data_IF_006100159327
#
_entry.id   IF_006100159327
#
_cell.length_a   1.000
_cell.length_b   1.000
_cell.length_c   1.000
_cell.angle_alpha   90.00
_cell.angle_beta   90.00
_cell.angle_gamma   90.00
#
_symmetry.space_group_name_H-M   'P 1'
#
loop_
_entity.id
_entity.type
_entity.pdbx_description
1 polymer ?
#
# COMPACT_ATOMS: atom_id res chain seq x y z
N UNK A 1 -1.49 -0.84 0.65
CA UNK A 1 -1.66 -1.76 0.71
C UNK A 1 -1.02 -2.84 2.14
N UNK A 2 -0.07 -2.15 2.93
CA UNK A 2 0.48 -2.68 4.35
C UNK A 2 -0.96 -2.40 5.33
N UNK A 3 -1.78 -1.41 5.54
CA UNK A 3 -3.14 -1.37 6.02
C UNK A 3 -4.29 -2.75 6.14
N UNK A 4 -3.99 -3.18 4.73
CA UNK A 4 -4.97 -4.05 3.84
C UNK A 4 -4.15 -5.49 4.63
N UNK A 5 -2.70 -5.41 4.23
CA UNK A 5 -2.07 -6.86 5.09
C UNK A 5 -2.84 -7.15 6.94
N UNK A 6 -2.41 -6.14 7.38
CA UNK A 6 -2.50 -6.08 8.72
C UNK A 6 -3.82 -6.08 9.37
N UNK A 7 -4.92 -5.76 8.57
CA UNK A 7 -6.28 -6.20 8.44
C UNK A 7 -6.67 -7.63 8.23
N UNK A 8 -6.37 -7.80 7.20
CA UNK A 8 -6.01 -9.54 6.61
C UNK A 8 -5.55 -10.84 7.53
N UNK A 9 -4.73 -10.17 8.21
CA UNK A 9 -3.88 -10.83 9.18
C UNK A 9 -4.06 -10.82 10.22
N UNK A 10 -5.05 -10.06 10.94
CA UNK A 10 -5.39 -10.03 12.40
C UNK A 10 -5.72 -11.11 13.55
N UNK A 11 -6.66 -12.03 12.56
CA UNK A 11 -7.44 -12.99 13.07
C UNK A 11 -6.44 -13.85 12.42
N UNK A 12 -5.52 -14.21 11.43
CA UNK A 12 -5.09 -15.46 10.55
C UNK A 12 -3.77 -15.90 11.17
N UNK A 13 -3.39 -14.27 11.82
CA UNK A 13 -1.96 -14.49 12.08
C UNK A 13 -0.74 -14.26 10.88
N UNK A 14 0.75 -14.42 10.98
CA UNK A 14 1.91 -15.11 10.18
C UNK A 14 2.12 -14.17 9.08
N UNK A 15 2.40 -14.75 7.82
CA UNK A 15 2.45 -13.78 6.49
C UNK A 15 1.31 -14.21 5.10
N UNK A 16 1.62 -13.41 3.96
CA UNK A 16 0.94 -13.19 2.79
C UNK A 16 2.19 -13.85 2.18
N UNK A 17 1.98 -14.87 1.66
CA UNK A 17 2.94 -15.30 0.41
C UNK A 17 1.97 -15.01 -0.55
N UNK A 18 2.92 -14.51 -1.68
CA UNK A 18 3.15 -14.11 -2.94
C UNK A 18 3.74 -14.19 -4.12
N UNK A 19 3.42 -14.32 -4.77
CA UNK A 19 4.15 -14.83 -6.42
C UNK A 19 4.32 -13.81 -7.43
N UNK A 20 5.02 -13.47 -8.24
CA UNK A 20 5.26 -12.70 -9.23
C UNK A 20 6.25 -12.66 -10.06
N UNK A 21 5.23 -13.28 -11.56
CA UNK A 21 5.71 -14.16 -12.81
C UNK A 21 5.46 -13.02 -14.07
N UNK A 22 5.72 -11.46 -13.70
CA UNK A 22 5.72 -10.34 -14.54
C UNK A 22 4.52 -10.14 -15.67
N UNK A 23 3.94 -11.46 -15.75
CA UNK A 23 2.65 -11.36 -16.32
C UNK A 23 1.22 -12.00 -15.59
N UNK A 24 0.36 -11.57 -16.01
CA UNK A 24 -1.00 -12.61 -15.64
C UNK A 24 -1.29 -12.08 -14.19
N UNK A 25 -1.36 -10.82 -13.59
CA UNK A 25 -2.00 -10.28 -12.86
C UNK A 25 -3.22 -10.50 -11.81
N UNK A 26 -3.62 -10.65 -13.23
CA UNK A 26 -5.23 -11.17 -13.35
C UNK A 26 -5.56 -12.32 -12.53
N UNK A 27 -4.56 -13.49 -12.57
CA UNK A 27 -4.65 -14.29 -12.10
C UNK A 27 -4.22 -14.22 -10.71
N UNK A 28 -3.32 -13.24 -10.23
CA UNK A 28 -3.46 -13.22 -8.91
C UNK A 28 -4.44 -12.78 -8.02
N UNK A 29 -5.08 -11.69 -9.15
CA UNK A 29 -5.75 -11.06 -8.13
C UNK A 29 -7.62 -11.71 -8.03
N UNK A 30 -7.72 -12.50 -9.10
CA UNK A 30 -9.02 -13.45 -9.01
C UNK A 30 -8.93 -14.74 -8.98
N UNK A 31 -8.00 -15.45 -9.40
CA UNK A 31 -8.18 -17.00 -9.11
C UNK A 31 -7.44 -17.57 -8.03
N UNK A 32 -6.32 -16.95 -7.45
CA UNK A 32 -5.61 -16.75 -5.94
C UNK A 32 -6.84 -16.62 -4.72
N UNK A 33 -7.51 -16.00 -4.52
CA UNK A 33 -8.38 -15.59 -3.69
C UNK A 33 -9.57 -16.36 -3.92
N UNK A 34 -10.19 -16.81 -5.55
CA UNK A 34 -11.14 -17.58 -5.71
C UNK A 34 -10.64 -19.09 -5.10
N UNK A 35 -9.84 -19.67 -5.80
CA UNK A 35 -9.65 -21.16 -5.77
C UNK A 35 -9.14 -21.27 -4.42
N UNK A 36 -8.02 -20.62 -3.93
CA UNK A 36 -6.88 -21.25 -2.65
C UNK A 36 -7.69 -20.24 -1.25
N UNK A 37 -8.89 -19.48 -1.79
CA UNK A 37 -9.11 -19.06 -0.10
C UNK A 37 -8.46 -18.34 0.35
N UNK A 38 -7.13 -17.73 -0.34
CA UNK A 38 -5.82 -16.92 0.33
C UNK A 38 -5.78 -15.46 -0.25
N UNK A 39 -5.64 -14.63 0.81
CA UNK A 39 -5.18 -13.14 0.48
C UNK A 39 -3.77 -13.23 -0.58
N UNK A 40 -3.56 -12.12 -1.55
CA UNK A 40 -2.74 -11.92 -2.44
C UNK A 40 -2.43 -10.60 -2.12
N UNK A 41 -0.73 -9.98 -2.62
CA UNK A 41 -0.62 -9.13 -3.20
C UNK A 41 -0.02 -8.83 -4.11
N UNK A 42 -0.03 -8.30 -5.29
CA UNK A 42 0.20 -7.88 -6.62
C UNK A 42 0.80 -6.81 -7.17
N UNK A 43 1.83 -7.51 -8.12
CA UNK A 43 2.45 -5.64 -9.11
C UNK A 43 1.20 -5.83 -10.07
N UNK A 44 0.83 -4.92 -10.64
CA UNK A 44 -0.27 -4.62 -11.52
C UNK A 44 0.16 -4.88 -12.54
N UNK A 45 -0.25 -5.14 -13.66
CA UNK A 45 0.13 -5.97 -15.14
C UNK A 45 -0.25 -4.46 -16.29
N UNK A 46 -0.04 -5.12 -17.29
CA UNK A 46 -0.41 -4.18 -18.22
C UNK A 46 -2.23 -4.10 -18.39
N UNK A 47 -3.41 -4.50 -17.96
CA UNK A 47 -4.59 -4.78 -17.52
C UNK A 47 -4.57 -3.79 -16.85
N UNK A 48 -3.96 -3.85 -15.79
CA UNK A 48 -4.75 -2.64 -14.59
C UNK A 48 -4.23 -1.71 -14.80
N UNK A 49 -2.92 -1.43 -15.56
CA UNK A 49 -2.32 0.05 -16.06
C UNK A 49 -3.53 0.76 -17.24
N UNK A 50 -4.22 -0.18 -17.76
CA UNK A 50 -5.12 0.28 -18.94
C UNK A 50 -6.79 0.42 -18.26
N UNK A 51 -7.25 -0.42 -17.48
CA UNK A 51 -8.26 -0.42 -16.76
C UNK A 51 -8.37 -0.05 -15.31
N UNK A 52 -7.43 -0.26 -14.61
CA UNK A 52 -7.13 0.89 -12.73
C UNK A 52 -6.47 1.71 -13.43
N UNK A 53 -6.15 2.30 -14.01
CA UNK A 53 -5.13 3.09 -14.09
C UNK A 53 -3.91 3.19 -13.66
N UNK A 54 -3.12 1.64 -12.95
CA UNK A 54 -2.44 1.81 -11.91
C UNK A 54 -0.71 2.36 -12.50
N UNK A 55 -0.18 2.72 -11.49
CA UNK A 55 1.31 3.18 -11.57
C UNK A 55 2.34 1.73 -11.76
N UNK A 56 3.74 1.95 -11.96
CA UNK A 56 4.75 0.71 -11.70
C UNK A 56 5.52 0.31 -10.22
N UNK A 57 4.68 1.92 -9.48
CA UNK A 57 4.94 1.83 -7.60
C UNK A 57 4.04 1.51 -7.32
N UNK A 58 2.59 1.39 -7.86
CA UNK A 58 1.97 0.68 -6.96
C UNK A 58 1.12 -1.02 -6.62
N UNK A 59 0.93 -1.19 -6.01
CA UNK A 59 0.47 -2.76 -5.38
C UNK A 59 -1.05 -2.95 -5.44
N UNK A 60 -1.61 -4.02 -6.00
CA UNK A 60 -2.69 -4.34 -5.66
C UNK A 60 -3.12 -5.24 -4.71
N UNK A 61 -4.23 -5.43 -4.42
CA UNK A 61 -4.18 -6.06 -2.92
C UNK A 61 -5.61 -6.89 -3.05
N UNK A 62 -5.65 -8.73 -2.55
CA UNK A 62 -6.46 -9.16 -3.72
C UNK A 62 -6.84 -9.94 -2.19
N UNK A 63 -8.73 -10.15 -1.86
CA UNK A 63 -9.32 -11.36 -0.84
C UNK A 63 -10.03 -11.83 -1.07
N UNK A 64 -10.47 -13.19 -0.88
CA UNK A 64 -11.37 -13.88 -1.02
C UNK A 64 -12.94 -13.16 -0.34
N UNK A 65 -13.73 -13.53 -0.65
CA UNK A 65 -14.94 -12.37 -0.74
C UNK A 65 -15.71 -13.05 0.70
N UNK A 66 -15.10 -14.63 1.38
CA UNK A 66 -15.61 -14.85 2.22
C UNK A 66 -14.70 -14.85 3.62
N UNK A 67 -13.71 -14.10 3.59
CA UNK A 67 -13.26 -13.29 4.47
C UNK A 67 -13.34 -11.59 4.66
N UNK A 68 -14.37 -11.23 4.23
CA UNK A 68 -14.44 -10.03 3.95
C UNK A 68 -14.89 -9.44 5.68
N UNK A 69 -15.89 -9.99 6.26
CA UNK A 69 -16.01 -9.70 7.83
C UNK A 69 -14.94 -9.99 8.57
N UNK A 70 -14.16 -10.69 8.51
CA UNK A 70 -12.99 -10.91 9.31
C UNK A 70 -12.11 -9.77 8.76
N UNK A 71 -11.44 -9.43 7.57
CA UNK A 71 -10.86 -8.60 7.26
C UNK A 71 -11.13 -7.03 7.49
N UNK A 72 -12.57 -7.14 7.95
CA UNK A 72 -12.77 -5.71 7.84
C UNK A 72 -12.96 -5.47 9.83
N UNK A 73 -13.39 -6.54 10.38
CA UNK A 73 -13.03 -6.35 12.14
C UNK A 73 -11.72 -6.49 11.88
N UNK A 74 -10.28 -6.51 11.55
CA UNK A 74 -9.00 -6.67 11.96
C UNK A 74 -8.45 -5.06 11.34
N UNK A 75 -8.71 -4.88 10.18
CA UNK A 75 -8.84 -3.27 9.62
C UNK A 75 -9.46 -2.53 10.67
N UNK A 76 -10.47 -2.32 11.47
CA UNK A 76 -11.12 -1.73 12.84
C UNK A 76 -10.14 -1.77 13.52
N UNK A 77 -9.92 -3.17 14.17
CA UNK A 77 -9.58 -3.49 15.54
C UNK A 77 -7.81 -2.76 15.40
N UNK A 78 -6.93 -3.49 13.95
CA UNK A 78 -6.23 -2.54 14.40
C UNK A 78 -5.38 -1.01 13.69
N UNK A 79 -6.87 -0.37 13.70
CA UNK A 79 -6.42 1.04 13.69
C UNK A 79 -6.74 1.56 14.76
N UNK A 80 -7.35 1.17 15.50
CA UNK A 80 -7.96 1.45 17.08
C UNK A 80 -6.94 1.28 18.15
N UNK A 81 -6.69 0.03 17.96
CA UNK A 81 -5.02 -0.46 18.93
C UNK A 81 -4.22 0.36 19.06
N UNK A 82 -4.00 1.38 17.74
CA UNK A 82 -3.59 2.61 17.20
C UNK A 82 -1.74 1.56 16.88
N UNK A 83 -1.57 0.44 16.72
CA UNK A 83 -0.17 -0.29 16.71
C UNK A 83 -0.41 -0.39 14.92
N UNK A 84 -1.47 -0.60 14.75
CA UNK A 84 -1.25 -0.24 12.79
C UNK A 84 -0.88 0.79 11.95
N UNK A 85 -1.09 1.96 12.99
CA UNK A 85 -1.11 3.32 12.67
C UNK A 85 0.11 3.98 11.61
N UNK A 86 0.79 2.76 11.50
CA UNK A 86 2.45 3.04 10.90
C UNK A 86 1.64 2.66 9.22
N UNK A 87 1.55 3.48 8.43
CA UNK A 87 2.49 3.96 7.51
C UNK A 87 2.90 5.21 8.38
N UNK A 88 4.16 5.71 8.51
CA UNK A 88 4.40 7.10 8.87
C UNK A 88 4.12 7.75 7.47
N UNK A 89 3.36 8.83 7.86
CA UNK A 89 3.38 10.40 6.57
C UNK A 89 4.57 10.08 5.99
N UNK A 90 4.57 10.32 4.52
CA UNK A 90 5.92 10.32 3.86
C UNK A 90 6.92 11.46 4.51
N UNK A 91 7.77 11.32 4.89
CA UNK A 91 8.43 12.38 5.99
C UNK A 91 8.56 13.57 4.72
N UNK A 92 8.80 13.21 3.98
CA UNK A 92 8.74 13.96 1.92
C UNK A 92 7.95 14.67 2.49
N UNK A 93 6.46 15.14 2.98
CA UNK A 93 5.34 15.84 3.80
C UNK A 93 5.69 16.92 4.71
N UNK A 94 6.23 16.07 5.49
CA UNK A 94 6.33 17.22 7.04
C UNK A 94 7.94 17.72 7.14
N UNK A 95 8.78 17.64 5.86
CA UNK A 95 10.34 17.80 6.19
C UNK A 95 10.15 19.27 5.33
N UNK A 96 10.79 20.49 5.49
CA UNK A 96 11.38 21.37 5.20
C UNK A 96 12.12 21.08 4.06
N UNK A 97 12.01 21.27 2.55
CA UNK A 97 12.47 20.84 1.83
C UNK A 97 13.79 22.01 1.92
N UNK A 98 15.11 21.34 1.79
CA UNK A 98 16.46 21.66 1.30
C UNK A 98 16.74 22.15 -0.31
N UNK A 99 16.63 23.47 -0.36
CA UNK A 99 16.42 24.00 -1.51
C UNK A 99 18.27 24.03 -2.12
N UNK A 100 18.59 23.42 -3.43
CA UNK A 100 19.91 23.61 -3.97
C UNK A 100 20.61 24.86 -3.42
N UNK A 101 22.14 25.42 -3.16
CA UNK A 101 22.80 26.40 -2.82
C UNK A 101 22.30 27.78 -3.65
N UNK A 102 22.17 27.68 -5.00
CA UNK A 102 21.65 28.56 -5.72
C UNK A 102 20.66 29.19 -5.65
N UNK A 103 19.96 28.51 -4.87
CA UNK A 103 18.26 29.44 -4.54
C UNK A 103 18.89 30.04 -2.81
N UNK A 104 19.47 29.90 -1.90
CA UNK A 104 19.59 30.42 -0.92
C UNK A 104 20.05 31.74 -0.54
N UNK A 105 20.14 32.64 -2.10
CA UNK A 105 20.34 34.21 -1.83
C UNK A 105 18.68 34.67 -2.12
N UNK A 106 17.76 33.56 -3.02
CA UNK A 106 16.42 33.89 -2.90
C UNK A 106 15.90 34.15 -1.81
N UNK A 107 16.19 32.54 -1.35
CA UNK A 107 15.89 31.95 0.13
C UNK A 107 15.68 33.35 1.31
N UNK A 108 17.17 33.51 1.73
CA UNK A 108 16.83 34.58 2.31
C UNK A 108 16.20 36.30 1.91
N UNK A 109 16.63 36.67 0.76
CA UNK A 109 15.74 37.28 0.45
C UNK A 109 14.20 37.31 0.56
N UNK A 110 13.84 36.31 0.27
CA UNK A 110 11.87 35.64 0.81
C UNK A 110 12.24 35.65 2.45
N UNK A 111 12.99 35.29 3.45
CA UNK A 111 12.84 35.40 4.29
C UNK A 111 12.55 34.00 4.67
N UNK A 112 12.74 33.13 4.09
CA UNK A 112 12.74 31.34 4.23
C UNK A 112 14.15 30.57 4.73
N UNK A 113 15.07 31.62 4.85
CA UNK A 113 15.96 30.79 5.47
C UNK A 113 16.96 32.27 6.56
N UNK A 114 17.44 32.12 7.34
CA UNK A 114 18.39 32.99 8.45
C UNK A 114 19.80 33.15 7.95
#
# INVERSE_FOLDING_TARGET
>A
VVRMIQGGLYKEGGYIESRFAGRGACGGEITVPYTQKKYNVIIPGGGEKVFALTGDDELAFAMPASKIDDFMTGLVATHDNGVARIPTPVFGVNVQPVFPKYYWELEKYCGLRD
#
